data_IF_071675304445
#
_entry.id   IF_071675304445
#
_cell.length_a   1.000
_cell.length_b   1.000
_cell.length_c   1.000
_cell.angle_alpha   90.00
_cell.angle_beta   90.00
_cell.angle_gamma   90.00
#
_symmetry.space_group_name_H-M   'P 1'
#
loop_
_entity.id
_entity.type
_entity.pdbx_description
1 polymer ?
#
# COMPACT_ATOMS: atom_id res chain seq x y z
N UNK A 1 -4.32 -7.72 -13.21
CA UNK A 1 -4.77 -6.68 -12.13
C UNK A 1 -3.02 -5.69 -12.47
N UNK A 2 -3.70 -4.02 -11.89
CA UNK A 2 -2.70 -2.99 -11.91
C UNK A 2 -2.79 -2.64 -10.57
N UNK A 3 -1.42 -1.80 -10.08
CA UNK A 3 -1.63 -0.98 -9.27
C UNK A 3 -0.69 -0.15 -9.44
N UNK A 4 -0.79 1.57 -8.96
CA UNK A 4 -0.10 2.12 -8.95
C UNK A 4 -0.69 3.13 -7.79
N UNK A 5 0.75 3.93 -7.39
CA UNK A 5 0.60 5.08 -6.12
C UNK A 5 0.81 6.54 -6.79
N UNK A 6 0.29 7.50 -6.69
CA UNK A 6 0.58 8.89 -7.17
C UNK A 6 0.56 9.82 -5.47
N UNK A 7 1.56 10.67 -5.89
CA UNK A 7 1.38 12.13 -4.63
C UNK A 7 1.58 12.97 -5.75
N UNK A 8 1.76 14.40 -4.67
CA UNK A 8 1.08 15.79 -5.60
C UNK A 8 2.64 15.88 -6.48
N UNK A 9 4.11 15.48 -5.63
CA UNK A 9 5.15 15.31 -6.82
C UNK A 9 5.67 13.90 -7.48
N UNK A 10 5.25 12.89 -7.31
CA UNK A 10 5.58 11.79 -7.12
C UNK A 10 4.95 10.38 -7.79
N UNK A 11 5.04 9.46 -8.60
CA UNK A 11 4.28 8.62 -8.84
C UNK A 11 5.39 7.32 -8.51
N UNK A 12 4.43 6.28 -8.22
CA UNK A 12 5.10 5.11 -8.42
C UNK A 12 5.04 4.47 -9.96
N UNK A 13 5.94 3.16 -10.55
CA UNK A 13 5.62 2.79 -11.47
C UNK A 13 4.70 2.19 -11.69
N UNK A 14 3.82 1.54 -12.70
CA UNK A 14 2.57 0.91 -12.76
C UNK A 14 3.10 -0.88 -12.37
N UNK A 15 2.20 -1.27 -11.06
CA UNK A 15 3.03 -2.54 -11.06
C UNK A 15 1.98 -3.76 -11.44
N UNK A 16 2.22 -4.39 -12.05
CA UNK A 16 1.59 -5.63 -12.75
C UNK A 16 1.32 -6.95 -12.33
N UNK A 17 0.38 -7.24 -11.61
CA UNK A 17 -0.16 -8.44 -10.94
C UNK A 17 0.20 -9.70 -11.68
N UNK A 18 0.60 -10.65 -11.86
CA UNK A 18 0.86 -11.92 -12.77
C UNK A 18 -0.02 -12.95 -11.92
N UNK A 19 -1.42 -13.44 -12.50
CA UNK A 19 -1.88 -14.24 -12.25
C UNK A 19 -2.88 -14.07 -10.86
N UNK A 20 -3.99 -15.04 -10.61
CA UNK A 20 -4.47 -15.21 -9.63
C UNK A 20 -5.24 -14.07 -8.91
N UNK A 21 -5.74 -13.99 -7.91
CA UNK A 21 -6.76 -12.48 -7.16
C UNK A 21 -5.86 -12.03 -6.53
N UNK A 22 -6.29 -10.68 -6.36
CA UNK A 22 -5.68 -9.75 -4.94
C UNK A 22 -5.82 -10.05 -3.65
N UNK A 23 -4.78 -10.81 -2.76
CA UNK A 23 -5.15 -10.90 -1.28
C UNK A 23 -4.67 -9.92 -0.36
N UNK A 24 -4.75 -9.91 0.72
CA UNK A 24 -4.23 -9.03 1.61
C UNK A 24 -2.81 -9.25 1.75
N UNK A 25 -2.34 -10.89 2.06
CA UNK A 25 -0.99 -10.83 2.13
C UNK A 25 -0.12 -10.43 1.07
N UNK A 26 -0.50 -10.75 -0.47
CA UNK A 26 -0.45 -10.18 -1.70
C UNK A 26 -0.27 -8.59 -1.87
N UNK A 27 -1.03 -7.79 -1.49
CA UNK A 27 -1.02 -6.63 -0.95
C UNK A 27 0.18 -5.64 -0.12
N UNK A 28 0.20 -7.09 0.86
CA UNK A 28 1.55 -6.56 1.68
C UNK A 28 2.59 -6.62 0.86
N UNK A 29 2.91 -7.83 0.52
CA UNK A 29 3.85 -7.99 0.77
C UNK A 29 4.43 -7.54 -1.28
N UNK A 30 3.79 -7.68 -2.18
CA UNK A 30 3.74 -6.67 -3.65
C UNK A 30 3.41 -5.49 -3.69
N UNK A 31 2.85 -5.06 -2.52
CA UNK A 31 2.43 -3.19 -2.81
C UNK A 31 3.11 -2.33 -1.54
N UNK A 32 2.86 -2.75 0.25
CA UNK A 32 2.85 -2.12 1.18
C UNK A 32 4.76 -2.12 1.26
N UNK A 33 5.18 -3.35 1.23
CA UNK A 33 6.51 -3.64 1.84
C UNK A 33 7.82 -3.22 0.45
N UNK A 34 7.39 -3.03 -1.06
CA UNK A 34 8.26 -2.66 -1.61
C UNK A 34 7.84 -1.16 -2.11
N UNK A 35 6.64 -0.77 -2.19
CA UNK A 35 6.06 0.24 -2.62
C UNK A 35 5.54 1.67 -1.08
N UNK A 36 4.63 0.94 -0.66
CA UNK A 36 4.53 2.12 0.35
C UNK A 36 5.11 2.40 1.45
N UNK A 37 5.88 1.57 1.78
CA UNK A 37 6.58 1.44 3.10
C UNK A 37 8.28 2.63 3.04
N UNK A 38 8.56 2.37 1.28
CA UNK A 38 9.45 3.15 1.41
C UNK A 38 9.27 4.74 0.84
N UNK A 39 8.27 5.05 0.01
CA UNK A 39 7.31 6.23 -0.16
C UNK A 39 7.05 6.80 1.21
N UNK A 40 6.38 6.42 2.15
CA UNK A 40 6.08 6.92 3.56
C UNK A 40 7.69 7.39 3.81
N UNK A 41 8.86 6.70 3.72
CA UNK A 41 9.84 6.76 4.76
C UNK A 41 10.56 8.29 4.27
N UNK A 42 10.17 8.18 2.87
CA UNK A 42 10.64 9.47 1.96
C UNK A 42 9.95 10.76 1.96
N UNK A 43 8.45 10.36 1.98
CA UNK A 43 7.96 11.70 2.49
C UNK A 43 8.23 12.15 3.98
N UNK A 44 7.95 11.18 5.08
CA UNK A 44 8.12 11.65 6.30
C UNK A 44 6.56 11.28 7.07
N UNK A 45 6.58 11.95 8.24
CA UNK A 45 5.26 12.17 8.94
C UNK A 45 4.13 13.14 7.90
N UNK A 46 4.47 13.38 7.01
CA UNK A 46 3.39 13.93 6.34
C UNK A 46 2.51 12.79 5.46
N UNK A 47 3.09 11.86 5.63
CA UNK A 47 2.52 10.00 4.46
C UNK A 47 1.22 9.95 5.03
N UNK A 48 0.40 9.83 4.46
CA UNK A 48 -1.04 9.45 4.56
C UNK A 48 -1.69 8.77 3.78
N UNK A 49 -1.33 6.96 3.85
CA UNK A 49 -1.64 5.75 2.76
C UNK A 49 -3.43 6.56 2.40
N UNK A 50 -3.89 6.31 1.44
CA UNK A 50 -5.10 6.67 0.48
C UNK A 50 -5.05 5.36 -0.39
N UNK A 51 -6.25 4.24 0.10
CA UNK A 51 -6.55 3.10 -0.87
C UNK A 51 -8.32 3.26 -0.61
N UNK A 52 -8.91 2.33 -1.54
CA UNK A 52 -10.24 1.74 -1.39
C UNK A 52 -10.62 0.65 -0.25
N UNK A 53 -11.68 0.67 -0.07
CA UNK A 53 -12.23 -0.28 0.65
C UNK A 53 -12.21 -1.61 0.59
N UNK A 54 -11.40 -2.21 -0.88
CA UNK A 54 -11.39 -3.42 -1.01
C UNK A 54 -11.25 -4.24 -0.11
N UNK A 55 -11.53 -5.51 -0.27
CA UNK A 55 -11.09 -6.59 1.02
C UNK A 55 -9.75 -6.73 1.49
N UNK A 56 -9.28 -7.03 -0.12
CA UNK A 56 -7.65 -7.02 0.08
C UNK A 56 -7.07 -6.04 1.30
N UNK A 57 -7.58 -4.62 1.18
CA UNK A 57 -6.30 -3.37 1.92
C UNK A 57 -6.96 -3.39 3.00
N UNK A 58 -8.70 -4.11 3.38
CA UNK A 58 -9.11 -4.11 4.47
C UNK A 58 -8.88 -5.73 5.67
N UNK A 59 -7.80 -6.23 5.10
CA UNK A 59 -7.40 -7.31 5.46
C UNK A 59 -6.71 -6.95 6.90
N UNK A 60 -7.08 -8.43 7.71
CA UNK A 60 -6.23 -8.11 9.42
C UNK A 60 -4.27 -8.18 9.42
N UNK A 61 -4.50 -8.98 8.22
CA UNK A 61 -2.72 -8.96 7.54
C UNK A 61 -2.22 -7.68 7.64
N UNK A 62 -2.63 -6.80 6.33
CA UNK A 62 -2.50 -5.26 5.88
C UNK A 62 -2.89 -4.20 7.49
N UNK A 63 -4.13 -4.18 8.11
CA UNK A 63 -3.99 -3.77 9.33
C UNK A 63 -3.05 -3.54 9.63
N UNK A 64 -2.56 -4.70 10.52
CA UNK A 64 -1.49 -5.08 11.49
C UNK A 64 0.31 -4.65 10.72
N UNK A 65 0.28 -5.04 9.67
CA UNK A 65 1.47 -3.98 8.77
C UNK A 65 1.19 -2.41 9.03
N UNK A 66 0.34 -2.19 8.59
CA UNK A 66 -0.18 -0.85 9.21
C UNK A 66 0.51 -0.34 10.47
N UNK A 67 -0.12 -1.15 11.24
CA UNK A 67 0.27 -0.29 12.54
C UNK A 67 1.78 -0.45 12.87
N UNK A 68 2.12 -1.95 12.44
CA UNK A 68 3.70 -1.99 12.97
C UNK A 68 4.54 -1.34 12.04
N UNK A 69 4.31 -0.70 11.63
CA UNK A 69 4.92 0.63 10.36
C UNK A 69 4.81 1.64 10.85
N UNK A 70 3.63 1.83 11.44
CA UNK A 70 3.09 3.58 11.94
C UNK A 70 2.62 4.15 11.09
N UNK A 71 2.22 3.50 9.89
CA UNK A 71 1.66 3.86 8.72
C UNK A 71 0.03 4.67 8.94
N UNK A 72 0.08 5.69 8.68
CA UNK A 72 -1.70 6.36 9.00
C UNK A 72 -2.19 6.24 7.68
N UNK A 73 -3.54 5.44 7.88
CA UNK A 73 -4.87 5.24 6.37
C UNK A 73 -5.42 6.30 6.87
N UNK A 74 -6.07 7.01 5.54
CA UNK A 74 -7.21 8.18 5.34
C UNK A 74 -8.55 6.73 5.51
N UNK A 75 -9.52 7.34 6.50
CA UNK A 75 -11.06 6.53 6.55
C UNK A 75 -11.75 6.92 5.53
#
# INVERSE_FOLDING_TARGET
MVWAGISLGDHTDLHVFHGGTLTGVRFRDEILDPYVCPYAGAIGNDFILMDDNARPHRAVVVEDYLEGHSLERME
#
